data_IF_208647366523
#
_entry.id   IF_208647366523
#
_cell.length_a   1.000
_cell.length_b   1.000
_cell.length_c   1.000
_cell.angle_alpha   90.00
_cell.angle_beta   90.00
_cell.angle_gamma   90.00
#
_symmetry.space_group_name_H-M   'P 1'
#
loop_
_entity.id
_entity.type
_entity.pdbx_description
1 polymer ?
#
# COMPACT_ATOMS: atom_id res chain seq x y z
N UNK A 1 15.18 -10.01 18.31
CA UNK A 1 14.66 -10.83 17.26
C UNK A 1 13.78 -10.65 16.64
N UNK A 2 13.03 -9.37 16.98
CA UNK A 2 11.62 -9.16 16.36
C UNK A 2 12.28 -7.97 15.01
N UNK A 3 13.01 -7.54 14.52
CA UNK A 3 13.68 -6.47 13.31
C UNK A 3 14.23 -7.65 12.68
N UNK A 4 14.95 -8.78 12.45
CA UNK A 4 15.01 -10.05 11.82
C UNK A 4 13.61 -10.70 11.12
N UNK A 5 12.47 -11.00 12.10
CA UNK A 5 11.25 -11.34 11.81
C UNK A 5 10.91 -10.30 10.71
N UNK A 6 10.63 -8.72 11.31
CA UNK A 6 9.88 -8.07 9.96
C UNK A 6 11.04 -7.76 8.71
N UNK A 7 12.09 -8.10 8.52
CA UNK A 7 12.72 -8.04 7.48
C UNK A 7 13.22 -8.95 7.12
N UNK A 8 12.55 -10.65 7.62
CA UNK A 8 12.42 -11.63 6.67
C UNK A 8 10.63 -11.40 5.93
N UNK A 9 9.93 -10.90 6.70
CA UNK A 9 8.35 -10.55 6.37
C UNK A 9 8.56 -10.35 5.35
N UNK A 10 9.07 -8.64 5.15
CA UNK A 10 9.26 -7.80 4.33
C UNK A 10 9.80 -8.63 2.75
N UNK A 11 10.78 -9.41 3.16
CA UNK A 11 11.08 -10.09 1.93
C UNK A 11 10.52 -10.97 1.03
N UNK A 12 9.82 -12.01 1.97
CA UNK A 12 8.33 -12.07 2.00
C UNK A 12 6.99 -12.16 1.11
N UNK A 13 6.99 -10.39 1.50
CA UNK A 13 5.67 -9.27 1.13
C UNK A 13 6.33 -9.05 -0.27
N UNK A 14 7.17 -8.91 -0.74
CA UNK A 14 8.51 -8.34 -1.74
C UNK A 14 7.88 -9.45 -3.28
N UNK A 15 8.74 -10.70 -2.54
CA UNK A 15 8.31 -12.06 -3.54
C UNK A 15 6.93 -12.63 -4.11
N UNK A 16 5.99 -12.41 -2.69
CA UNK A 16 4.74 -13.00 -3.20
C UNK A 16 3.93 -11.42 -3.41
N UNK A 17 4.44 -10.34 -4.07
CA UNK A 17 3.87 -9.26 -4.87
C UNK A 17 4.41 -8.98 -5.98
N UNK A 18 5.78 -9.97 -6.31
CA UNK A 18 6.32 -10.27 -7.53
C UNK A 18 5.26 -11.33 -8.58
N UNK A 19 5.50 -12.31 -7.43
CA UNK A 19 4.40 -13.41 -8.17
C UNK A 19 3.44 -13.31 -8.08
N UNK A 20 2.78 -12.39 -7.61
CA UNK A 20 1.02 -12.09 -8.13
C UNK A 20 1.51 -11.39 -9.56
N UNK A 21 1.95 -10.04 -10.06
CA UNK A 21 1.90 -9.68 -10.81
C UNK A 21 2.50 -10.79 -11.76
N UNK A 22 3.53 -11.46 -11.93
CA UNK A 22 3.79 -12.86 -13.16
C UNK A 22 3.03 -13.20 -13.29
N UNK A 23 1.88 -14.02 -12.21
CA UNK A 23 1.05 -14.69 -12.27
C UNK A 23 -0.38 -14.38 -13.32
N UNK A 24 -0.74 -12.61 -13.14
CA UNK A 24 -1.70 -11.93 -13.81
C UNK A 24 -1.10 -11.66 -15.11
N UNK A 25 0.33 -11.37 -15.30
CA UNK A 25 0.79 -11.82 -17.01
C UNK A 25 0.53 -12.90 -17.66
N UNK A 26 0.79 -14.32 -16.48
CA UNK A 26 0.29 -15.41 -17.18
C UNK A 26 -0.93 -15.76 -17.34
N UNK A 27 -1.46 -15.46 -16.58
CA UNK A 27 -3.34 -15.65 -16.42
C UNK A 27 -3.87 -14.09 -17.62
N UNK A 28 -3.05 -13.89 -18.82
CA UNK A 28 -3.42 -13.26 -19.91
C UNK A 28 -4.87 -14.12 -20.83
N UNK A 29 -5.76 -13.20 -21.12
CA UNK A 29 -6.01 -12.19 -20.99
C UNK A 29 -7.21 -11.55 -19.52
N UNK A 30 -7.32 -12.57 -18.89
CA UNK A 30 -7.81 -12.38 -17.48
C UNK A 30 -7.44 -11.97 -16.59
N UNK A 31 -5.95 -11.98 -16.38
CA UNK A 31 -5.09 -11.17 -15.31
C UNK A 31 -4.80 -9.58 -15.65
N UNK A 32 -5.86 -8.98 -17.14
CA UNK A 32 -5.46 -7.90 -17.43
C UNK A 32 -6.75 -7.19 -16.16
N UNK A 33 -8.00 -7.10 -15.46
CA UNK A 33 -9.08 -7.15 -14.92
C UNK A 33 -8.20 -7.12 -13.66
N UNK A 34 -7.50 -8.01 -12.98
CA UNK A 34 -6.40 -7.57 -12.21
C UNK A 34 -5.69 -6.77 -12.01
N UNK A 35 -4.97 -6.37 -12.91
CA UNK A 35 -3.82 -5.43 -12.93
C UNK A 35 -4.75 -4.04 -13.39
N UNK A 36 -5.61 -3.88 -13.67
CA UNK A 36 -6.57 -2.44 -13.69
C UNK A 36 -7.20 -2.48 -11.88
N UNK A 37 -7.50 -3.75 -11.40
CA UNK A 37 -8.25 -3.67 -9.80
C UNK A 37 -6.73 -3.12 -9.10
N UNK A 38 -5.43 -3.36 -9.27
CA UNK A 38 -4.73 -3.77 -8.74
C UNK A 38 -4.38 -1.98 -8.60
N UNK A 39 -4.14 -1.60 -9.68
CA UNK A 39 -3.99 0.13 -10.33
C UNK A 39 -5.10 0.80 -9.09
N UNK A 40 -5.99 0.33 -9.77
CA UNK A 40 -7.01 1.25 -8.99
C UNK A 40 -7.04 1.49 -7.48
N UNK A 41 -6.84 0.32 -6.83
CA UNK A 41 -6.41 0.25 -5.24
C UNK A 41 -5.49 1.39 -5.08
N UNK A 42 -4.01 0.78 -5.50
CA UNK A 42 -2.98 1.10 -5.16
C UNK A 42 -2.83 2.82 -5.39
N UNK A 43 -3.54 3.09 -6.17
CA UNK A 43 -3.87 4.89 -6.18
C UNK A 43 -4.61 5.49 -5.06
N UNK A 44 -5.78 4.79 -4.39
CA UNK A 44 -6.75 5.06 -3.57
C UNK A 44 -5.41 5.08 -2.73
N UNK A 45 -4.85 3.57 -2.22
CA UNK A 45 -3.87 3.62 -1.42
C UNK A 45 -2.97 5.05 -0.65
N UNK A 46 -2.40 5.25 -2.19
CA UNK A 46 -1.27 6.04 -2.43
C UNK A 46 -2.00 7.11 -1.77
N UNK A 47 -2.95 7.52 -2.78
CA UNK A 47 -3.91 8.95 -1.84
C UNK A 47 -4.42 8.98 -0.62
N UNK A 48 -4.51 7.98 0.19
CA UNK A 48 -4.42 8.11 1.53
C UNK A 48 -3.39 8.24 2.83
N UNK A 49 -2.21 7.61 2.08
CA UNK A 49 -1.03 7.75 2.75
C UNK A 49 -0.54 9.51 2.44
N UNK A 50 -0.75 9.98 1.42
CA UNK A 50 -0.53 11.35 1.13
C UNK A 50 -1.03 12.09 2.32
N UNK A 51 -2.83 11.82 2.10
CA UNK A 51 -3.37 12.51 2.97
C UNK A 51 -3.02 12.75 4.59
N UNK A 52 -2.94 11.11 5.23
CA UNK A 52 -2.25 10.81 5.94
C UNK A 52 -0.97 11.52 6.48
N UNK A 53 -0.21 11.63 5.80
CA UNK A 53 1.00 12.60 5.96
C UNK A 53 0.88 14.07 5.91
N UNK A 54 0.02 14.90 5.40
CA UNK A 54 -0.04 15.67 4.93
C UNK A 54 -0.90 16.29 6.20
N UNK A 55 -1.88 15.22 7.18
CA UNK A 55 -2.83 15.38 8.44
C UNK A 55 -1.97 15.75 9.60
N UNK A 56 -0.55 15.28 9.65
CA UNK A 56 0.65 16.50 10.54
C UNK A 56 0.43 17.56 10.87
N UNK A 57 0.66 18.24 9.83
CA UNK A 57 0.07 19.78 10.20
C UNK A 57 -1.34 20.49 10.48
N UNK A 58 -2.40 19.41 9.74
CA UNK A 58 -3.99 19.42 10.65
C UNK A 58 -4.12 19.57 12.11
N UNK A 59 -2.93 18.19 12.77
CA UNK A 59 -3.34 17.91 14.21
C UNK A 59 -2.55 19.28 15.33
N UNK A 60 -1.94 20.32 14.64
CA UNK A 60 -1.48 21.07 15.44
C UNK A 60 -2.65 22.22 15.54
N UNK A 61 -4.02 22.33 14.76
CA UNK A 61 -4.71 23.24 14.84
C UNK A 61 -6.02 22.39 15.91
N UNK A 62 -6.28 21.01 16.19
CA UNK A 62 -7.28 20.65 16.70
C UNK A 62 -6.53 20.80 18.11
N UNK A 63 -5.72 20.85 18.41
CA UNK A 63 -5.03 20.29 20.44
C UNK A 63 -5.32 22.61 20.42
N UNK A 64 -5.95 23.55 19.92
CA UNK A 64 -5.46 24.83 20.63
C UNK A 64 -7.17 25.27 20.41
N UNK A 65 -8.38 25.00 19.93
CA UNK A 65 -9.37 24.99 20.50
C UNK A 65 -9.70 24.61 21.44
N UNK A 66 -10.09 25.74 22.69
CA UNK A 66 -10.35 25.08 24.01
C UNK A 66 -12.01 25.02 23.80
N UNK A 67 -12.45 23.96 24.29
CA UNK A 67 -14.32 23.72 24.09
C UNK A 67 -14.70 24.69 25.34
#
# INVERSE_FOLDING_TARGET
METTAYVLLGIVAICWLIAMLVGMVVAFPFGLIGLIAILGIGILFIKVLGDRLSSKEDDHYSQNVEK
#
